data_IF_584346423996
#
_entry.id   IF_584346423996
#
_cell.length_a   1.000
_cell.length_b   1.000
_cell.length_c   1.000
_cell.angle_alpha   90.00
_cell.angle_beta   90.00
_cell.angle_gamma   90.00
#
_symmetry.space_group_name_H-M   'P 1'
#
loop_
_entity.id
_entity.type
_entity.pdbx_description
1 polymer ?
#
# COMPACT_ATOMS: atom_id res chain seq x y z
N UNK A 1 33.68 -6.06 29.21
CA UNK A 1 34.27 -6.86 28.63
C UNK A 1 32.79 -7.67 27.79
N UNK A 2 31.98 -7.68 27.13
CA UNK A 2 30.82 -8.26 26.57
C UNK A 2 31.49 -9.48 25.68
N UNK A 3 31.25 -10.78 25.93
CA UNK A 3 31.24 -11.77 25.32
C UNK A 3 30.77 -12.17 23.90
N UNK A 4 31.94 -11.86 22.88
CA UNK A 4 32.03 -12.50 21.64
C UNK A 4 31.54 -13.60 21.90
N UNK A 5 30.04 -13.48 21.17
CA UNK A 5 29.32 -15.04 20.95
C UNK A 5 30.52 -14.97 19.77
N UNK A 6 30.77 -16.85 19.88
CA UNK A 6 31.40 -17.74 18.86
C UNK A 6 30.49 -17.32 17.62
N UNK A 7 30.87 -16.53 16.70
CA UNK A 7 30.38 -16.72 15.27
C UNK A 7 30.37 -17.63 14.61
N UNK A 8 29.65 -18.95 14.48
CA UNK A 8 29.57 -20.07 13.72
C UNK A 8 29.60 -19.94 12.04
N UNK A 9 30.32 -19.32 10.98
CA UNK A 9 29.74 -19.38 9.62
C UNK A 9 28.85 -20.57 8.80
N UNK A 10 28.98 -21.71 9.97
CA UNK A 10 28.42 -22.59 9.33
C UNK A 10 26.46 -23.21 10.35
N UNK A 11 26.55 -22.42 11.21
CA UNK A 11 25.19 -22.68 11.72
C UNK A 11 24.18 -21.99 11.63
N UNK A 12 24.64 -20.78 11.01
CA UNK A 12 23.59 -19.44 11.33
C UNK A 12 23.02 -18.35 10.05
N UNK A 13 23.62 -19.29 8.56
CA UNK A 13 23.18 -19.05 7.60
C UNK A 13 22.04 -19.64 7.24
N UNK A 14 21.51 -21.01 7.63
CA UNK A 14 20.02 -21.64 7.16
C UNK A 14 19.41 -20.98 8.17
N UNK A 15 19.39 -20.54 9.35
CA UNK A 15 18.56 -20.28 10.25
C UNK A 15 17.54 -18.65 10.09
N UNK A 16 18.60 -17.66 9.66
CA UNK A 16 18.05 -16.57 9.09
C UNK A 16 17.53 -16.53 7.40
N UNK A 17 17.94 -18.15 6.89
CA UNK A 17 16.92 -18.00 5.45
C UNK A 17 15.73 -17.69 5.18
N UNK A 18 14.91 -17.05 4.00
CA UNK A 18 13.77 -16.46 4.06
C UNK A 18 12.72 -17.60 4.20
N UNK A 19 11.69 -17.65 4.77
CA UNK A 19 10.67 -18.70 4.34
C UNK A 19 10.81 -19.28 3.10
N UNK A 20 10.90 -20.44 2.51
CA UNK A 20 10.20 -20.79 1.12
C UNK A 20 9.04 -20.34 0.78
N UNK A 21 8.15 -19.94 1.60
CA UNK A 21 6.51 -19.24 1.47
C UNK A 21 6.47 -17.99 1.60
N UNK A 22 7.74 -17.50 1.74
CA UNK A 22 7.74 -15.73 1.65
C UNK A 22 6.72 -15.11 0.65
N UNK A 23 6.81 -15.37 -0.46
CA UNK A 23 5.97 -14.74 -1.56
C UNK A 23 4.18 -14.93 -0.73
N UNK A 24 4.13 -16.14 -0.52
CA UNK A 24 2.19 -16.14 -0.02
C UNK A 24 2.06 -15.70 1.05
N UNK A 25 3.10 -16.01 2.07
CA UNK A 25 2.72 -14.66 3.15
C UNK A 25 2.89 -12.94 2.78
N UNK A 26 3.53 -13.15 2.25
CA UNK A 26 3.56 -11.39 1.54
C UNK A 26 2.64 -10.92 0.94
N UNK A 27 1.83 -12.04 0.02
CA UNK A 27 0.12 -11.77 -0.49
C UNK A 27 -0.75 -11.88 0.41
N UNK A 28 -0.47 -12.83 1.84
CA UNK A 28 -1.63 -13.08 3.02
C UNK A 28 -1.89 -10.93 3.39
N UNK A 29 -0.53 -10.89 3.76
CA UNK A 29 -0.66 -9.34 4.50
C UNK A 29 -1.25 -8.16 3.46
N UNK A 30 -0.54 -8.05 2.27
CA UNK A 30 -1.23 -7.31 1.20
C UNK A 30 -2.68 -7.27 1.18
N UNK A 31 -3.59 -8.74 1.18
CA UNK A 31 -4.65 -8.86 1.61
C UNK A 31 -5.54 -8.15 2.63
N UNK A 32 -4.68 -8.65 3.81
CA UNK A 32 -5.50 -7.80 5.18
C UNK A 32 -5.12 -6.37 5.12
N UNK A 33 -4.12 -5.80 4.92
CA UNK A 33 -3.99 -4.22 4.97
C UNK A 33 -4.83 -3.39 3.83
N UNK A 34 -4.75 -4.67 2.89
CA UNK A 34 -5.98 -3.57 1.37
C UNK A 34 -7.61 -3.93 1.86
N UNK A 35 -7.78 -4.72 2.87
CA UNK A 35 -9.17 -4.86 3.46
C UNK A 35 -9.04 -3.76 4.35
N UNK A 36 -8.51 -3.59 5.52
CA UNK A 36 -8.31 -2.60 6.22
C UNK A 36 -8.32 -1.00 5.56
N UNK A 37 -7.73 -0.29 4.69
CA UNK A 37 -7.60 0.66 3.85
C UNK A 37 -8.89 0.19 2.78
N UNK A 38 -9.44 -0.93 2.62
CA UNK A 38 -11.39 -0.60 2.13
C UNK A 38 -12.10 -0.08 3.36
N UNK A 39 -11.54 -0.34 4.01
CA UNK A 39 -12.83 0.04 5.48
C UNK A 39 -12.77 1.62 5.41
N UNK A 40 -11.23 1.82 6.10
CA UNK A 40 -10.62 3.27 6.11
C UNK A 40 -11.23 4.34 4.89
N UNK A 41 -11.41 3.89 3.42
CA UNK A 41 -11.45 4.23 2.61
C UNK A 41 -13.39 4.52 2.68
N UNK A 42 -14.02 3.78 2.98
CA UNK A 42 -15.56 3.86 3.36
C UNK A 42 -15.97 4.91 4.04
N UNK A 43 -15.23 4.61 5.43
CA UNK A 43 -15.57 5.72 6.40
C UNK A 43 -15.30 7.33 5.85
N UNK A 44 -14.27 7.24 5.85
CA UNK A 44 -13.86 8.83 5.20
C UNK A 44 -14.49 9.36 4.18
N UNK A 45 -14.81 8.65 2.66
CA UNK A 45 -16.40 8.64 1.97
C UNK A 45 -17.13 9.26 2.62
N UNK A 46 -17.81 8.36 3.87
CA UNK A 46 -18.95 8.95 4.34
C UNK A 46 -19.34 9.67 5.14
N UNK A 47 -17.82 9.97 5.69
CA UNK A 47 -17.40 11.33 6.67
C UNK A 47 -17.37 12.66 5.54
N UNK A 48 -16.63 12.44 4.29
CA UNK A 48 -16.97 13.79 3.15
C UNK A 48 -17.96 13.89 2.51
N UNK A 49 -18.82 13.37 2.95
CA UNK A 49 -20.57 13.63 2.27
C UNK A 49 -21.12 14.90 2.50
N UNK A 50 -21.07 15.63 3.30
CA UNK A 50 -21.53 17.21 3.46
C UNK A 50 -20.46 17.91 2.99
N UNK A 51 -19.25 17.77 2.78
CA UNK A 51 -18.26 18.67 1.78
C UNK A 51 -18.39 18.67 0.44
N UNK A 52 -18.26 17.44 -0.32
CA UNK A 52 -18.90 17.16 -1.67
C UNK A 52 -20.13 17.69 -2.20
N UNK A 53 -20.92 17.61 -1.21
CA UNK A 53 -22.77 17.67 -1.59
C UNK A 53 -22.51 19.74 -1.46
N UNK A 54 -22.01 20.23 -0.23
CA UNK A 54 -21.41 21.63 -0.75
C UNK A 54 -20.92 21.95 -1.42
N UNK A 55 -19.66 21.57 -2.18
CA UNK A 55 -19.06 22.04 -3.23
C UNK A 55 -19.97 21.87 -4.96
N UNK A 56 -20.65 20.34 -4.62
CA UNK A 56 -22.00 20.39 -5.98
C UNK A 56 -22.52 21.65 -6.29
N UNK A 57 -22.94 22.34 -5.39
CA UNK A 57 -23.53 23.60 -5.14
C UNK A 57 -22.98 25.09 -5.25
N UNK A 58 -21.60 24.89 -5.53
CA UNK A 58 -21.03 25.86 -5.96
C UNK A 58 -20.34 25.80 -7.14
N UNK A 59 -20.59 27.04 -8.05
CA UNK A 59 -20.39 27.13 -9.41
C UNK A 59 -19.00 27.57 -10.13
N UNK A 60 -18.25 28.01 -8.47
CA UNK A 60 -16.76 28.47 -8.61
C UNK A 60 -15.99 27.90 -7.45
N UNK A 61 -14.37 27.94 -8.09
CA UNK A 61 -13.49 27.61 -6.37
C UNK A 61 -13.91 28.13 -5.12
N UNK A 62 -15.05 27.51 -4.69
CA UNK A 62 -14.93 28.36 -3.35
C UNK A 62 -14.57 27.47 -2.18
N UNK A 63 -14.56 27.67 -1.31
CA UNK A 63 -13.52 27.19 0.52
C UNK A 63 -14.33 25.87 0.37
N UNK A 64 -15.47 24.88 -0.14
CA UNK A 64 -16.25 23.89 -0.09
C UNK A 64 -14.95 23.20 -1.63
N UNK A 65 -14.45 23.48 -2.02
CA UNK A 65 -13.97 23.38 -3.33
C UNK A 65 -12.38 23.03 -2.81
N UNK A 66 -11.70 23.45 -2.10
CA UNK A 66 -10.61 23.65 -1.30
C UNK A 66 -10.52 22.66 -0.58
N UNK A 67 -11.84 22.75 0.61
CA UNK A 67 -12.30 21.37 1.67
C UNK A 67 -12.21 19.92 0.84
N UNK A 68 -12.85 19.91 -0.21
CA UNK A 68 -13.02 18.23 -0.98
C UNK A 68 -11.95 17.84 -1.14
N UNK A 69 -10.24 19.10 -2.11
CA UNK A 69 -9.76 18.66 -2.14
C UNK A 69 -8.39 18.37 -1.31
N UNK A 70 -8.48 18.59 -0.16
CA UNK A 70 -7.65 18.68 1.16
C UNK A 70 -8.86 17.19 1.73
N UNK A 71 -9.58 16.67 1.29
CA UNK A 71 -9.75 15.39 2.17
C UNK A 71 -9.53 14.65 1.08
N UNK A 72 -9.28 14.56 -0.28
CA UNK A 72 -8.74 13.84 -0.70
C UNK A 72 -7.47 13.39 -0.76
N UNK A 73 -6.40 14.27 -0.50
CA UNK A 73 -4.97 14.83 -0.23
C UNK A 73 -4.89 13.58 1.14
N UNK A 74 -6.02 14.17 2.28
CA UNK A 74 -5.54 13.19 3.29
C UNK A 74 -6.21 11.87 3.85
N UNK A 75 -7.50 11.09 2.58
CA UNK A 75 -7.20 10.02 1.95
C UNK A 75 -6.10 9.29 1.23
N UNK A 76 -4.98 10.13 0.37
CA UNK A 76 -4.21 9.41 0.04
C UNK A 76 -2.70 9.31 0.91
N UNK A 77 -2.63 10.25 1.26
CA UNK A 77 -1.42 10.06 2.36
C UNK A 77 -2.04 9.20 3.54
N UNK A 78 -2.81 8.63 4.32
CA UNK A 78 -3.31 7.69 4.85
C UNK A 78 -3.31 6.75 4.15
N UNK A 79 -3.93 6.43 2.80
CA UNK A 79 -3.14 4.63 2.25
C UNK A 79 -1.96 5.04 1.97
N UNK A 80 -0.84 6.02 1.89
CA UNK A 80 0.51 5.55 1.20
C UNK A 80 1.42 5.10 3.25
N UNK A 81 0.94 5.76 3.96
CA UNK A 81 1.11 5.51 5.44
C UNK A 81 0.74 3.82 5.53
N UNK A 82 -0.26 3.84 5.26
CA UNK A 82 -1.13 1.95 5.34
C UNK A 82 -0.03 1.56 4.80
N UNK A 83 0.36 1.43 3.28
CA UNK A 83 1.16 0.63 2.41
C UNK A 83 2.68 0.76 3.07
N UNK A 84 3.24 2.00 3.91
CA UNK A 84 4.56 1.99 4.23
C UNK A 84 4.17 1.15 5.41
N UNK A 85 3.35 1.19 6.44
CA UNK A 85 3.17 -0.13 7.78
C UNK A 85 3.42 -1.28 7.39
N UNK A 86 2.11 -1.51 6.02
CA UNK A 86 1.98 -3.33 5.49
C UNK A 86 3.53 -3.24 4.79
N UNK A 87 3.99 -2.96 4.23
CA UNK A 87 5.62 -3.21 3.76
C UNK A 87 6.69 -3.64 5.13
N UNK A 88 7.03 -2.49 5.89
CA UNK A 88 7.48 -2.70 7.13
C UNK A 88 7.35 -3.62 8.14
N UNK A 89 6.04 -3.93 8.31
CA UNK A 89 5.81 -5.38 9.25
C UNK A 89 5.72 -6.48 8.02
N UNK A 90 5.89 -6.43 6.55
CA UNK A 90 6.15 -7.61 5.64
C UNK A 90 7.85 -7.68 5.69
N UNK A 91 8.39 -6.57 5.73
CA UNK A 91 10.03 -6.66 5.52
C UNK A 91 10.73 -7.51 7.36
N UNK A 92 9.77 -6.94 8.11
CA UNK A 92 10.48 -7.68 9.50
C UNK A 92 10.04 -9.14 9.74
N UNK A 93 9.01 -9.26 9.05
CA UNK A 93 8.58 -11.32 9.28
C UNK A 93 9.16 -12.33 7.84
N UNK A 94 9.35 -11.21 6.91
CA UNK A 94 9.94 -11.79 6.07
C UNK A 94 11.30 -12.35 5.55
N UNK A 95 11.77 -11.27 6.15
CA UNK A 95 13.29 -11.05 5.47
C UNK A 95 13.88 -10.67 3.91
N UNK A 96 12.59 -10.47 3.20
CA UNK A 96 12.94 -10.08 1.42
C UNK A 96 12.30 -9.27 1.42
N UNK A 97 13.33 -8.43 0.88
CA UNK A 97 13.18 -7.00 0.56
C UNK A 97 11.98 -6.92 -0.69
N UNK A 98 12.16 -8.09 -1.86
CA UNK A 98 11.29 -8.00 -3.66
C UNK A 98 9.99 -8.46 -3.21
N UNK A 99 9.34 -9.31 -2.34
CA UNK A 99 8.06 -9.53 -2.35
C UNK A 99 7.37 -8.58 -1.49
N UNK A 100 8.00 -7.05 -0.70
CA UNK A 100 7.83 -6.14 -0.18
C UNK A 100 6.65 -5.38 -1.23
N UNK A 101 6.91 -5.30 -2.21
CA UNK A 101 6.49 -4.56 -3.43
C UNK A 101 5.30 -4.99 -3.96
N UNK A 102 5.09 -6.48 -3.85
CA UNK A 102 3.69 -7.10 -4.25
C UNK A 102 2.60 -7.06 -2.81
N UNK A 103 3.18 -6.85 -1.99
CA UNK A 103 2.48 -6.22 -0.47
C UNK A 103 1.62 -4.96 -0.74
N UNK A 104 2.35 -4.15 -1.19
CA UNK A 104 1.68 -3.04 -1.54
C UNK A 104 1.24 -2.52 -2.80
N UNK A 105 1.31 -3.11 -3.65
CA UNK A 105 0.50 -3.57 -4.98
C UNK A 105 -1.21 -4.30 -4.52
N UNK A 106 -0.75 -5.14 -4.31
CA UNK A 106 -1.96 -6.15 -3.94
C UNK A 106 -3.17 -5.05 -2.70
N UNK A 107 -2.58 -4.56 -1.81
CA UNK A 107 -2.77 -3.85 -1.26
C UNK A 107 -3.59 -2.70 -1.68
N UNK A 108 -3.12 -2.04 -2.64
CA UNK A 108 -3.76 -0.55 -3.46
C UNK A 108 -5.00 -1.24 -4.38
N UNK A 109 -4.41 -2.48 -4.89
CA UNK A 109 -5.52 -2.87 -5.98
C UNK A 109 -6.97 -3.74 -5.53
N UNK A 110 -6.64 -4.10 -4.14
CA UNK A 110 -7.88 -4.34 -3.22
C UNK A 110 -8.63 -3.18 -3.01
N UNK A 111 -8.14 -1.90 -2.75
CA UNK A 111 -8.60 -0.72 -2.33
C UNK A 111 -9.22 -0.37 -3.13
N UNK A 112 -9.01 -0.33 -4.64
CA UNK A 112 -9.11 0.37 -5.74
C UNK A 112 -10.54 0.04 -6.60
N UNK A 113 -10.41 -1.04 -6.45
CA UNK A 113 -11.09 -2.41 -7.04
C UNK A 113 -12.47 -2.53 -6.17
N UNK A 114 -12.35 -2.78 -4.49
CA UNK A 114 -13.01 -2.24 -3.92
C UNK A 114 -14.24 -0.79 -3.98
N UNK A 115 -13.05 0.12 -3.86
CA UNK A 115 -14.03 1.45 -4.40
C UNK A 115 -14.43 1.78 -5.33
N UNK A 116 -14.10 1.35 -6.59
CA UNK A 116 -14.90 1.27 -7.84
C UNK A 116 -16.38 0.32 -7.68
N UNK A 117 -16.24 -1.03 -7.11
CA UNK A 117 -17.35 -1.58 -7.23
C UNK A 117 -18.28 -0.73 -5.92
N UNK A 118 -17.99 -0.61 -5.37
CA UNK A 118 -18.94 0.57 -3.96
C UNK A 118 -19.93 1.67 -5.13
N UNK A 119 -18.80 1.86 -5.89
CA UNK A 119 -19.74 3.23 -6.91
C UNK A 119 -20.84 2.39 -7.71
N UNK A 120 -20.96 1.29 -7.38
CA UNK A 120 -22.52 0.83 -8.12
C UNK A 120 -23.80 0.02 -6.91
N UNK A 121 -23.34 1.02 -5.96
CA UNK A 121 -24.29 0.02 -4.60
C UNK A 121 -24.72 1.97 -4.95
N UNK A 122 -26.27 1.29 -4.66
CA UNK A 122 -27.42 2.41 -4.71
C UNK A 122 -27.38 3.26 -3.15
N UNK A 123 -27.39 4.45 -3.31
CA UNK A 123 -26.57 5.69 -1.98
C UNK A 123 -25.63 5.43 -1.66
N UNK A 124 -24.37 4.96 -1.97
CA UNK A 124 -23.12 4.82 -1.89
C UNK A 124 -22.53 6.38 -2.20
N UNK A 125 -21.85 7.09 -1.81
CA UNK A 125 -20.88 7.87 -1.83
C UNK A 125 -20.40 8.44 -3.49
N UNK A 126 -21.11 9.20 -4.11
CA UNK A 126 -20.34 8.96 -5.32
C UNK A 126 -20.80 7.77 -5.94
N UNK A 127 -21.78 7.33 -5.88
CA UNK A 127 -23.01 6.50 -7.05
C UNK A 127 -22.87 7.15 -8.30
N UNK A 128 -22.65 5.78 -9.17
CA UNK A 128 -22.72 6.03 -10.65
C UNK A 128 -24.13 6.04 -11.55
N UNK A 129 -25.15 5.06 -10.49
CA UNK A 129 -26.50 4.62 -10.98
C UNK A 129 -27.55 5.48 -11.25
N UNK A 130 -26.82 6.82 -11.57
CA UNK A 130 -28.76 7.57 -11.81
C UNK A 130 -27.73 8.46 -13.21
N UNK A 131 -26.62 8.64 -13.39
CA UNK A 131 -26.29 9.30 -14.27
C UNK A 131 -26.26 8.59 -15.71
N UNK A 132 -26.93 8.90 -16.67
CA UNK A 132 -26.95 7.86 -18.09
C UNK A 132 -25.66 8.94 -19.14
N UNK A 133 -24.80 7.67 -18.96
CA UNK A 133 -23.40 7.97 -19.25
C UNK A 133 -22.93 6.54 -20.15
N UNK A 134 -23.51 5.98 -21.47
CA UNK A 134 -23.14 4.34 -22.42
C UNK A 134 -21.92 5.16 -22.44
N UNK A 135 -21.90 6.27 -23.18
CA UNK A 135 -20.09 6.85 -23.49
C UNK A 135 -19.22 7.41 -22.54
N UNK A 136 -19.69 7.73 -21.74
CA UNK A 136 -18.16 8.20 -20.15
C UNK A 136 -17.77 7.01 -19.47
N UNK A 137 -18.49 5.93 -19.41
CA UNK A 137 -18.40 4.74 -18.73
C UNK A 137 -16.85 4.04 -19.06
N UNK A 138 -16.80 4.17 -20.68
CA UNK A 138 -15.36 3.50 -21.11
C UNK A 138 -14.57 4.51 -20.72
N UNK A 139 -14.73 5.53 -20.78
CA UNK A 139 -13.71 6.67 -20.53
C UNK A 139 -13.30 6.98 -19.08
N UNK A 140 -14.67 6.57 -18.19
CA UNK A 140 -14.49 6.65 -16.75
C UNK A 140 -13.25 5.43 -16.40
N UNK A 141 -13.35 4.12 -17.16
CA UNK A 141 -13.03 2.98 -16.56
C UNK A 141 -11.63 3.14 -16.76
N UNK A 142 -11.12 3.47 -18.33
CA UNK A 142 -9.83 3.66 -18.55
C UNK A 142 -8.54 4.68 -17.96
N UNK A 143 -9.89 5.79 -17.14
CA UNK A 143 -8.86 6.68 -16.22
C UNK A 143 -8.86 6.36 -15.15
N UNK A 144 -10.05 5.24 -14.38
CA UNK A 144 -9.76 4.46 -13.15
C UNK A 144 -8.59 3.51 -13.25
N UNK A 145 -8.11 3.13 -14.26
CA UNK A 145 -7.58 1.93 -14.52
C UNK A 145 -5.82 2.39 -14.84
N UNK A 146 -6.12 3.81 -15.44
CA UNK A 146 -4.94 4.66 -15.17
C UNK A 146 -4.26 4.48 -13.55
N UNK A 147 -5.04 5.60 -12.76
CA UNK A 147 -5.21 5.76 -11.73
C UNK A 147 -4.82 4.64 -10.85
N UNK A 148 -5.55 3.04 -10.73
CA UNK A 148 -5.09 2.26 -10.12
C UNK A 148 -3.64 1.43 -10.80
N UNK A 149 -3.33 1.99 -11.80
CA UNK A 149 -1.65 1.63 -11.92
C UNK A 149 -0.42 2.38 -11.52
N UNK A 150 -1.14 3.83 -11.57
CA UNK A 150 0.20 4.86 -10.99
C UNK A 150 -0.13 4.38 -9.01
N UNK A 151 -1.54 3.97 -8.87
CA UNK A 151 -1.27 3.73 -7.60
C UNK A 151 -0.79 2.40 -7.32
N UNK A 152 -0.90 1.38 -8.30
CA UNK A 152 -0.03 0.57 -7.66
C UNK A 152 1.09 0.33 -7.47
N UNK A 153 1.92 1.38 -8.20
CA UNK A 153 3.34 1.82 -8.53
C UNK A 153 3.70 2.12 -7.53
N UNK A 154 2.97 3.11 -6.99
CA UNK A 154 3.44 4.12 -5.41
C UNK A 154 3.04 3.17 -4.11
N UNK A 155 2.04 2.64 -3.92
CA UNK A 155 1.88 1.51 -3.06
C UNK A 155 3.09 0.47 -2.64
N UNK A 156 2.91 0.26 -4.37
CA UNK A 156 4.63 -0.95 -4.13
C UNK A 156 5.78 -0.39 -3.52
N UNK A 157 6.29 1.24 -4.23
CA UNK A 157 7.53 1.67 -3.93
C UNK A 157 7.67 2.15 -2.31
N UNK A 158 5.92 2.57 -1.56
CA UNK A 158 6.39 3.34 -0.11
C UNK A 158 6.06 1.44 0.70
N UNK A 159 5.78 0.52 0.15
CA UNK A 159 5.54 -0.70 0.69
C UNK A 159 7.32 -1.35 0.92
N UNK A 160 7.53 -1.42 -0.40
CA UNK A 160 9.08 -1.98 -0.42
C UNK A 160 9.90 -0.62 0.42
N UNK A 161 9.86 0.94 0.43
CA UNK A 161 10.48 1.62 1.24
C UNK A 161 10.26 1.03 2.89
N UNK A 162 9.08 0.86 2.92
CA UNK A 162 9.04 0.48 4.41
C UNK A 162 9.63 -1.10 4.92
N UNK A 163 9.72 -1.66 4.13
CA UNK A 163 10.62 -3.43 4.20
C UNK A 163 12.37 -3.35 4.33
N UNK A 164 12.31 -2.50 3.81
CA UNK A 164 14.02 -1.96 3.30
C UNK A 164 14.40 -1.02 4.66
N UNK A 165 13.75 -0.37 5.78
CA UNK A 165 13.82 0.12 6.45
C UNK A 165 13.61 -0.66 7.76
N UNK A 166 13.32 -1.96 7.77
CA UNK A 166 13.01 -2.95 8.46
C UNK A 166 13.73 -4.32 8.14
N UNK A 167 14.80 -4.04 7.37
CA UNK A 167 15.07 -4.94 7.38
C UNK A 167 17.06 -4.34 7.01
N UNK A 168 16.98 -3.24 7.39
CA UNK A 168 18.16 -2.65 7.52
C UNK A 168 19.36 -3.02 8.68
N UNK A 169 18.77 -3.65 9.69
CA UNK A 169 19.31 -3.53 11.18
C UNK A 169 19.42 -5.11 11.43
N UNK A 170 18.91 -6.04 10.65
CA UNK A 170 18.56 -7.56 10.42
C UNK A 170 20.00 -8.58 9.98
N UNK A 171 20.37 -9.12 11.13
CA UNK A 171 21.75 -9.84 11.04
C UNK A 171 22.19 -10.26 9.85
N UNK A 172 21.55 -11.25 9.11
CA UNK A 172 21.20 -12.07 7.81
C UNK A 172 21.98 -10.93 6.62
N UNK A 173 21.67 -10.10 7.06
CA UNK A 173 22.40 -8.59 6.02
C UNK A 173 23.64 -8.06 6.35
N UNK A 174 24.60 -8.41 7.08
CA UNK A 174 25.28 -8.30 8.15
C UNK A 174 26.68 -9.20 7.64
N UNK A 175 26.40 -10.06 7.74
CA UNK A 175 26.77 -11.58 7.33
C UNK A 175 27.43 -11.85 5.92
N UNK A 176 26.36 -11.33 5.19
CA UNK A 176 26.57 -11.33 3.97
C UNK A 176 27.48 -10.35 3.43
N UNK A 177 27.77 -8.89 3.64
CA UNK A 177 28.35 -8.23 3.53
C UNK A 177 30.11 -8.13 3.97
N UNK A 178 29.81 -8.90 5.08
CA UNK A 178 31.29 -9.82 5.77
C UNK A 178 31.81 -10.52 4.67
N UNK A 179 31.39 -11.51 4.01
CA UNK A 179 31.57 -12.68 3.28
C UNK A 179 32.11 -11.92 1.48
N UNK A 180 31.44 -10.79 0.99
CA UNK A 180 31.85 -10.17 -0.23
C UNK A 180 32.97 -9.21 -0.05
N UNK A 181 33.39 -8.57 1.51
CA UNK A 181 34.91 -8.18 1.60
C UNK A 181 35.72 -9.29 1.32
N UNK A 182 35.61 -10.29 2.22
CA UNK A 182 36.84 -11.66 1.90
C UNK A 182 37.08 -12.28 0.56
N UNK A 183 36.09 -11.99 0.09
CA UNK A 183 36.37 -12.70 -1.74
C UNK A 183 37.26 -11.74 -2.43
N UNK A 184 37.01 -10.40 -2.24
CA UNK A 184 37.50 -9.36 -2.98
C UNK A 184 38.74 -8.93 -2.61
N UNK A 185 39.79 -9.45 -1.73
CA UNK A 185 41.41 -9.57 -1.32
C UNK A 185 41.94 -10.50 -1.94
#
# INVERSE_FOLDING_TARGET
MRNRSSYDPNEDASVYAPPANAASRALTMGVIFGLIGVVLNVIINFLSVPAYANQAREASAGPWTYLALGLGCLALIINIVLCFIAGFITGKRIIVRRPAFWTGVVAVAIIYIASFLLRYIPGYPGNISGQQYSGQVAGGIAVELVILVIGCLFGGIFSQWGAIRATLNHPYYYGAEEEEEEEGE
#
